data_IF_148058072247
#
_entry.id   IF_148058072247
#
_cell.length_a   1.000
_cell.length_b   1.000
_cell.length_c   1.000
_cell.angle_alpha   90.00
_cell.angle_beta   90.00
_cell.angle_gamma   90.00
#
_symmetry.space_group_name_H-M   'P 1'
#
loop_
_entity.id
_entity.type
_entity.pdbx_description
1 polymer ?
#
# COMPACT_ATOMS: atom_id res chain seq x y z
N UNK A 1 -27.27 -31.28 3.73
CA UNK A 1 -25.59 -30.35 3.66
C UNK A 1 -24.61 -31.56 3.85
N UNK A 2 -23.41 -31.33 3.18
CA UNK A 2 -22.39 -32.54 3.11
C UNK A 2 -21.67 -31.52 3.91
N UNK A 3 -20.57 -31.90 4.86
CA UNK A 3 -19.68 -31.40 5.46
C UNK A 3 -18.22 -32.19 5.02
N UNK A 4 -17.22 -31.38 4.47
CA UNK A 4 -15.86 -31.84 4.58
C UNK A 4 -14.91 -31.55 5.66
N UNK A 5 -13.94 -32.30 6.00
CA UNK A 5 -12.77 -32.02 6.86
C UNK A 5 -11.77 -32.59 6.84
N UNK A 6 -10.32 -31.91 7.13
CA UNK A 6 -9.54 -33.03 7.10
C UNK A 6 -8.94 -34.18 7.98
N UNK A 7 -8.44 -35.41 7.76
CA UNK A 7 -8.00 -36.36 9.24
C UNK A 7 -6.72 -36.73 8.85
N UNK A 8 -6.06 -37.00 9.88
CA UNK A 8 -5.03 -37.70 9.90
C UNK A 8 -5.27 -38.96 9.55
N UNK A 9 -4.48 -39.58 8.33
CA UNK A 9 -4.64 -40.72 8.14
C UNK A 9 -3.95 -42.18 9.24
N UNK A 10 -2.94 -41.55 10.12
CA UNK A 10 -2.43 -42.65 11.00
C UNK A 10 -3.66 -42.78 11.81
N UNK A 11 -4.08 -41.84 12.49
CA UNK A 11 -4.39 -41.51 13.85
C UNK A 11 -6.02 -41.40 13.73
N UNK A 12 -6.63 -41.11 12.37
CA UNK A 12 -7.99 -41.11 12.49
C UNK A 12 -8.62 -39.41 13.42
N UNK A 13 -8.01 -38.84 13.62
CA UNK A 13 -8.27 -37.34 14.33
C UNK A 13 -8.61 -36.43 13.41
N UNK A 14 -9.60 -35.50 13.72
CA UNK A 14 -10.32 -34.33 12.72
C UNK A 14 -9.24 -33.39 13.29
N UNK A 15 -8.31 -32.97 12.28
CA UNK A 15 -7.13 -31.83 12.53
C UNK A 15 -7.52 -30.76 12.59
N UNK A 16 -8.68 -30.30 12.66
CA UNK A 16 -9.42 -29.64 13.26
C UNK A 16 -8.32 -27.91 12.57
N UNK A 17 -8.91 -27.67 10.88
CA UNK A 17 -8.49 -26.20 10.49
C UNK A 17 -8.18 -26.81 8.88
N UNK A 18 -7.62 -25.66 8.42
CA UNK A 18 -7.11 -25.89 7.02
C UNK A 18 -5.85 -25.66 6.67
N UNK A 19 -5.12 -26.33 5.81
CA UNK A 19 -3.51 -25.60 5.80
C UNK A 19 -3.56 -24.31 4.66
N UNK A 20 -3.19 -23.32 5.30
CA UNK A 20 -2.98 -21.80 4.83
C UNK A 20 -1.62 -22.24 4.25
N UNK A 21 -1.38 -22.31 3.47
CA UNK A 21 -0.01 -21.91 2.32
C UNK A 21 0.04 -20.38 1.92
N UNK A 22 0.05 -19.59 2.69
CA UNK A 22 0.57 -17.57 2.86
C UNK A 22 2.03 -17.82 1.86
N UNK A 23 1.52 -17.60 0.71
CA UNK A 23 2.87 -17.10 -0.64
C UNK A 23 3.74 -16.16 0.08
N UNK A 24 5.37 -16.03 0.32
CA UNK A 24 5.16 -14.85 1.00
C UNK A 24 4.86 -13.69 -0.27
N UNK A 25 4.79 -12.50 0.01
CA UNK A 25 3.69 -11.66 -0.64
C UNK A 25 4.87 -11.07 -2.00
N UNK A 26 4.47 -10.98 -3.08
CA UNK A 26 5.89 -10.60 -4.27
C UNK A 26 5.56 -9.25 -3.93
N UNK A 27 7.08 -9.22 -3.05
CA UNK A 27 7.60 -7.74 -3.08
C UNK A 27 8.08 -6.93 -4.69
N UNK A 28 7.11 -5.94 -4.74
CA UNK A 28 7.61 -5.10 -5.67
C UNK A 28 9.08 -4.69 -6.26
N UNK A 29 9.62 -5.28 -7.28
CA UNK A 29 10.87 -4.92 -7.46
C UNK A 29 11.39 -3.39 -7.16
N UNK A 30 10.39 -3.06 -7.46
CA UNK A 30 10.61 -1.30 -7.28
C UNK A 30 10.58 -1.21 -5.71
N UNK A 31 11.33 -0.37 -4.82
CA UNK A 31 11.63 -0.62 -3.19
C UNK A 31 10.34 0.13 -2.52
N UNK A 32 10.22 1.58 -3.28
CA UNK A 32 8.94 2.75 -3.41
C UNK A 32 8.44 2.59 -4.33
N UNK A 33 7.02 2.23 -3.88
CA UNK A 33 5.98 2.62 -5.26
C UNK A 33 5.15 3.69 -4.98
N UNK A 34 4.34 4.59 -5.74
CA UNK A 34 3.17 5.14 -5.46
C UNK A 34 1.89 4.47 -6.36
N UNK A 35 0.92 4.10 -5.74
CA UNK A 35 -0.56 3.64 -6.39
C UNK A 35 -1.95 4.63 -5.90
N UNK A 36 -1.93 5.33 -6.88
CA UNK A 36 -3.31 5.89 -6.69
C UNK A 36 -4.54 5.53 -7.44
N UNK A 37 -5.88 5.83 -6.98
CA UNK A 37 -6.63 6.32 -8.20
C UNK A 37 -6.42 7.34 -8.86
N UNK A 38 -7.05 6.70 -10.97
CA UNK A 38 -6.62 7.79 -11.61
C UNK A 38 -7.49 8.59 -11.54
N UNK A 39 -8.96 8.33 -10.96
CA UNK A 39 -10.02 9.67 -10.85
C UNK A 39 -9.65 10.63 -10.16
N UNK A 40 -8.66 10.45 -8.65
CA UNK A 40 -7.63 11.45 -8.43
C UNK A 40 -6.84 12.41 -8.98
N UNK A 41 -6.69 11.64 -10.21
CA UNK A 41 -5.57 12.56 -11.36
C UNK A 41 -6.31 13.72 -11.95
N UNK A 42 -7.27 13.42 -12.42
CA UNK A 42 -8.06 14.76 -12.67
C UNK A 42 -8.60 15.91 -11.92
N UNK A 43 -8.58 15.70 -10.60
CA UNK A 43 -8.85 16.81 -9.58
C UNK A 43 -8.13 17.34 -9.41
N UNK A 44 -6.68 16.72 -9.50
CA UNK A 44 -5.31 17.11 -9.38
C UNK A 44 -5.10 18.32 -10.60
N UNK A 45 -5.19 17.55 -11.38
CA UNK A 45 -5.62 18.50 -13.06
C UNK A 45 -6.19 19.79 -12.79
N UNK A 46 -7.37 19.99 -12.51
CA UNK A 46 -8.22 20.55 -12.31
C UNK A 46 -8.19 21.71 -11.34
N UNK A 47 -8.26 21.32 -10.04
CA UNK A 47 -8.22 22.27 -8.69
C UNK A 47 -7.08 22.70 -8.49
N UNK A 48 -5.76 22.05 -8.76
CA UNK A 48 -4.74 22.41 -7.95
C UNK A 48 -3.71 22.95 -8.93
N UNK A 49 -3.62 24.47 -8.20
CA UNK A 49 -1.99 25.34 -8.69
C UNK A 49 -0.77 24.97 -9.08
N UNK A 50 0.09 25.61 -9.66
CA UNK A 50 1.20 25.11 -10.00
C UNK A 50 1.88 24.63 -8.99
N UNK A 51 1.64 25.49 -7.63
CA UNK A 51 2.92 25.54 -6.36
C UNK A 51 1.94 24.32 -5.31
N UNK A 52 0.62 24.01 -5.55
CA UNK A 52 0.14 23.15 -4.59
C UNK A 52 0.62 21.75 -5.13
N UNK A 53 0.61 21.79 -6.63
CA UNK A 53 1.03 20.90 -7.30
C UNK A 53 2.70 20.20 -7.26
N UNK A 54 3.75 21.05 -7.06
CA UNK A 54 4.89 21.06 -6.58
C UNK A 54 4.86 20.18 -5.34
N UNK A 55 4.32 20.83 -4.32
CA UNK A 55 4.04 20.37 -2.77
C UNK A 55 3.53 19.19 -2.59
N UNK A 56 2.38 18.75 -3.14
CA UNK A 56 1.78 17.02 -3.18
C UNK A 56 2.56 16.34 -4.23
N UNK A 57 3.39 16.90 -5.18
CA UNK A 57 4.75 15.91 -5.83
C UNK A 57 5.75 15.17 -4.81
N UNK A 58 6.06 16.31 -3.91
CA UNK A 58 6.88 15.93 -2.91
C UNK A 58 6.79 15.51 -1.81
N UNK A 59 5.36 15.63 -1.21
CA UNK A 59 4.58 14.26 -0.11
C UNK A 59 4.49 13.12 -1.02
N UNK A 60 4.29 12.86 -2.07
CA UNK A 60 3.69 11.53 -2.60
C UNK A 60 5.33 10.84 -3.13
N UNK A 61 6.49 11.60 -3.57
CA UNK A 61 7.83 11.30 -3.37
C UNK A 61 8.41 10.22 -1.88
N UNK A 62 8.13 11.07 -1.10
CA UNK A 62 8.13 10.92 0.64
C UNK A 62 7.05 9.52 1.28
N UNK A 63 5.93 9.14 0.42
CA UNK A 63 5.20 8.08 1.11
C UNK A 63 5.87 7.16 1.27
N UNK A 64 5.51 6.68 2.20
CA UNK A 64 5.20 5.21 3.22
C UNK A 64 4.57 4.38 2.64
N UNK A 65 5.19 2.89 3.15
CA UNK A 65 4.64 1.45 2.53
C UNK A 65 3.10 1.39 2.89
N UNK A 66 2.19 2.53 4.05
CA UNK A 66 1.02 2.54 4.50
C UNK A 66 0.55 3.44 3.86
N UNK A 67 0.68 4.59 2.89
CA UNK A 67 0.31 5.84 2.74
C UNK A 67 0.16 6.47 3.60
N UNK A 68 1.11 5.94 4.90
CA UNK A 68 1.60 7.72 5.86
C UNK A 68 2.78 8.44 5.53
N UNK A 69 2.64 9.55 5.78
CA UNK A 69 3.43 10.93 5.29
C UNK A 69 4.39 11.28 7.02
N UNK A 70 5.31 11.19 7.48
CA UNK A 70 5.83 11.89 8.31
C UNK A 70 7.13 12.98 7.88
N UNK A 71 5.94 13.99 7.23
CA UNK A 71 7.20 15.09 7.14
C UNK A 71 6.36 16.48 7.20
N UNK A 72 7.72 17.24 7.40
CA UNK A 72 7.67 18.13 8.36
C UNK A 72 7.41 18.95 6.81
N UNK A 73 6.61 20.13 6.81
CA UNK A 73 6.07 21.10 6.01
C UNK A 73 7.36 22.23 5.93
N UNK A 74 8.39 22.37 6.80
CA UNK A 74 9.41 23.02 6.64
C UNK A 74 10.59 22.34 5.70
N UNK A 75 10.81 20.94 5.67
CA UNK A 75 11.39 19.93 4.85
C UNK A 75 11.26 20.26 3.44
N UNK A 76 9.76 20.41 3.43
CA UNK A 76 9.07 20.48 1.70
C UNK A 76 9.51 22.03 1.37
N UNK A 77 8.98 22.82 2.04
CA UNK A 77 9.52 24.35 1.97
C UNK A 77 10.86 24.64 1.34
N UNK A 78 12.08 24.14 2.20
CA UNK A 78 13.39 24.16 1.84
C UNK A 78 13.72 23.67 0.62
N UNK A 79 13.30 21.93 0.18
CA UNK A 79 13.12 21.31 -0.65
C UNK A 79 12.90 22.22 -1.97
N UNK A 80 11.86 22.54 -2.15
CA UNK A 80 10.96 23.77 -3.19
C UNK A 80 11.99 24.60 -3.02
N UNK A 81 13.00 25.55 -2.25
CA UNK A 81 13.06 26.96 -2.44
C UNK A 81 12.11 27.94 -1.57
N UNK A 82 10.79 27.85 -0.69
CA UNK A 82 10.26 28.12 -0.98
C UNK A 82 10.46 29.04 1.10
#
# INVERSE_FOLDING_TARGET
>A
MRKVTQVDLETGEDLGGFVAVIRPKQKSSFERHFTMNQAALKIIATELNHEQTKVLMMLLADLDYENYIQVAQIDIAESLGM
#
